data_IF_758517211905
#
_entry.id   IF_758517211905
#
_cell.length_a   1.000
_cell.length_b   1.000
_cell.length_c   1.000
_cell.angle_alpha   90.00
_cell.angle_beta   90.00
_cell.angle_gamma   90.00
#
_symmetry.space_group_name_H-M   'P 1'
#
loop_
_entity.id
_entity.type
_entity.pdbx_description
1 polymer ?
#
# COMPACT_ATOMS: atom_id res chain seq x y z
N UNK A 1 14.50 -10.70 26.88
CA UNK A 1 14.94 -9.40 27.75
C UNK A 1 14.34 -8.34 26.67
N UNK A 2 13.80 -8.90 25.48
CA UNK A 2 12.78 -7.59 24.74
C UNK A 2 11.70 -7.54 25.28
N UNK A 3 10.60 -8.21 25.94
CA UNK A 3 9.56 -8.37 25.96
C UNK A 3 9.00 -7.19 27.02
N UNK A 4 9.76 -6.97 28.05
CA UNK A 4 8.83 -5.98 28.88
C UNK A 4 9.08 -4.55 27.98
N UNK A 5 9.82 -4.46 27.35
CA UNK A 5 9.84 -2.61 26.52
C UNK A 5 9.10 -3.05 25.23
N UNK A 6 8.87 -4.23 24.94
CA UNK A 6 8.14 -4.56 23.41
C UNK A 6 6.54 -4.14 24.54
N UNK A 7 6.01 -4.45 25.70
CA UNK A 7 5.36 -4.30 27.06
C UNK A 7 4.94 -2.93 27.36
N UNK A 8 5.71 -2.28 27.51
CA UNK A 8 5.90 -0.95 27.79
C UNK A 8 5.63 -0.07 27.03
N UNK A 9 6.42 -0.07 25.43
CA UNK A 9 5.85 0.51 24.48
C UNK A 9 4.55 0.84 24.10
N UNK A 10 3.95 -1.06 24.15
CA UNK A 10 2.32 -1.36 24.10
C UNK A 10 1.56 -0.17 24.77
N UNK A 11 2.28 -0.27 25.70
CA UNK A 11 1.14 0.49 26.85
C UNK A 11 1.11 1.92 26.66
N UNK A 12 2.70 2.67 26.44
CA UNK A 12 2.60 3.79 25.93
C UNK A 12 1.57 4.36 24.99
N UNK A 13 1.91 3.67 23.52
CA UNK A 13 1.31 3.87 22.57
C UNK A 13 -0.28 3.44 22.64
N UNK A 14 -0.96 2.58 24.02
CA UNK A 14 -2.08 2.36 24.00
C UNK A 14 -2.78 4.22 24.95
N UNK A 15 -2.12 4.55 25.70
CA UNK A 15 -2.18 5.76 26.56
C UNK A 15 -1.85 6.66 26.17
N UNK A 16 -1.78 7.41 24.83
CA UNK A 16 -1.17 8.24 23.84
C UNK A 16 0.36 8.78 23.76
N UNK A 17 1.19 7.91 24.60
CA UNK A 17 2.50 8.64 24.28
C UNK A 17 2.96 10.06 25.36
N UNK A 18 2.27 9.72 26.44
CA UNK A 18 2.24 10.93 27.50
C UNK A 18 3.71 11.02 27.97
N UNK A 19 4.82 10.38 27.86
CA UNK A 19 6.45 10.59 28.15
C UNK A 19 7.40 10.68 27.30
N UNK A 20 6.44 10.79 25.93
CA UNK A 20 6.97 10.94 24.76
C UNK A 20 6.77 12.25 23.87
N UNK A 21 5.98 13.85 24.60
CA UNK A 21 5.53 14.73 23.84
C UNK A 21 6.50 15.62 23.60
N UNK A 22 6.48 15.52 22.27
CA UNK A 22 7.75 16.49 21.59
C UNK A 22 8.34 15.19 20.57
N UNK A 23 8.51 14.03 20.80
CA UNK A 23 9.41 13.21 20.25
C UNK A 23 9.09 12.97 19.06
N UNK A 24 10.14 13.36 18.25
CA UNK A 24 9.60 13.01 16.69
C UNK A 24 10.79 11.56 15.76
N UNK A 25 10.16 10.97 15.23
CA UNK A 25 10.95 9.53 13.98
C UNK A 25 11.08 9.48 12.75
N UNK A 26 11.46 9.12 12.38
CA UNK A 26 11.51 9.52 10.97
C UNK A 26 11.97 8.16 10.61
N UNK A 27 11.61 7.19 9.67
CA UNK A 27 11.87 5.68 9.41
C UNK A 27 12.16 6.21 7.61
N UNK A 28 12.69 5.31 6.94
CA UNK A 28 12.98 5.00 5.75
C UNK A 28 13.16 3.74 5.35
N UNK A 29 11.70 2.72 4.83
CA UNK A 29 11.91 1.35 4.77
C UNK A 29 11.49 0.86 3.63
N UNK A 30 12.53 0.62 2.70
CA UNK A 30 12.73 -0.65 1.56
C UNK A 30 11.53 -1.77 1.74
N UNK A 31 10.52 -1.71 0.64
CA UNK A 31 10.10 -2.95 0.68
C UNK A 31 10.56 -3.33 -0.72
N UNK A 32 10.88 -4.66 -0.16
CA UNK A 32 11.34 -5.34 -1.66
C UNK A 32 10.16 -6.31 -2.94
N UNK A 33 10.52 -5.72 -4.18
CA UNK A 33 9.08 -6.60 -4.96
C UNK A 33 8.92 -7.48 -4.29
N UNK A 34 9.78 -8.51 -4.00
CA UNK A 34 8.83 -9.91 -3.69
C UNK A 34 8.58 -10.22 -2.69
N UNK A 35 8.37 -9.28 -1.66
CA UNK A 35 7.70 -8.70 0.03
C UNK A 35 6.54 -8.06 -0.72
N UNK A 36 6.65 -7.61 -1.70
CA UNK A 36 4.97 -6.58 -1.91
C UNK A 36 4.51 -7.90 -3.15
N UNK A 37 4.91 -8.34 -4.10
CA UNK A 37 4.11 -9.42 -4.60
C UNK A 37 3.55 -10.46 -3.86
N UNK A 38 4.37 -10.94 -2.77
CA UNK A 38 3.58 -11.74 -2.03
C UNK A 38 2.81 -11.45 -0.83
N UNK A 39 2.93 -10.20 -0.50
CA UNK A 39 1.74 -9.30 0.26
C UNK A 39 0.71 -9.00 -0.59
N UNK A 40 0.68 -8.99 -1.90
CA UNK A 40 -0.43 -9.19 -3.14
C UNK A 40 -0.91 -10.43 -3.22
N UNK A 41 -0.99 -11.00 -3.48
CA UNK A 41 -1.13 -12.79 -3.32
C UNK A 41 -1.83 -12.88 -2.18
N UNK A 42 -1.03 -12.63 -0.86
CA UNK A 42 -2.13 -13.32 0.35
C UNK A 42 -3.05 -12.58 0.65
N UNK A 43 -3.16 -11.13 -0.15
CA UNK A 43 -4.19 -10.43 0.06
C UNK A 43 -5.83 -10.98 -0.76
N UNK A 44 -5.13 -12.20 -2.13
CA UNK A 44 -6.59 -11.86 -3.12
C UNK A 44 -7.15 -12.60 -2.44
N UNK A 45 -8.55 -12.59 -2.44
CA UNK A 45 -9.55 -13.52 -1.61
C UNK A 45 -9.34 -14.90 -2.49
N UNK A 46 -10.04 -16.24 -2.08
CA UNK A 46 -10.36 -17.26 -2.60
C UNK A 46 -11.51 -17.18 -3.18
N UNK A 47 -11.27 -17.81 -4.79
CA UNK A 47 -12.23 -17.43 -5.91
C UNK A 47 -12.04 -16.29 -6.76
N UNK A 48 -11.24 -15.57 -6.58
CA UNK A 48 -10.70 -14.73 -7.57
C UNK A 48 -10.43 -14.95 -8.57
N UNK A 49 -10.52 -14.17 -9.57
CA UNK A 49 -10.42 -14.29 -10.81
C UNK A 49 -9.12 -13.90 -11.24
N UNK A 50 -8.26 -13.62 -10.39
CA UNK A 50 -6.61 -13.52 -10.78
C UNK A 50 -6.49 -14.63 -9.55
N UNK A 51 -4.97 -15.22 -10.10
CA UNK A 51 -4.44 -16.71 -9.85
C UNK A 51 -2.90 -15.60 -9.51
N UNK A 52 -2.49 -14.88 -9.82
CA UNK A 52 -1.04 -14.72 -9.38
C UNK A 52 -0.75 -13.07 -9.65
N UNK A 53 0.06 -12.38 -8.89
CA UNK A 53 0.39 -10.84 -9.42
C UNK A 53 1.50 -10.90 -8.94
N UNK A 54 2.80 -10.46 -9.70
CA UNK A 54 4.24 -10.47 -9.74
C UNK A 54 4.50 -9.08 -9.48
N UNK A 55 5.28 -8.02 -8.62
CA UNK A 55 5.52 -6.55 -8.91
C UNK A 55 7.07 -6.07 -9.01
N UNK A 56 7.06 -5.53 -9.93
CA UNK A 56 8.66 -5.38 -10.25
C UNK A 56 8.31 -3.47 -9.81
N UNK A 57 9.15 -2.42 -9.21
CA UNK A 57 9.46 -1.53 -8.79
C UNK A 57 10.52 -1.31 -9.82
N UNK A 58 9.86 0.08 -10.80
CA UNK A 58 10.96 0.95 -11.58
C UNK A 58 11.51 1.99 -11.20
N UNK A 59 12.36 3.22 -11.89
CA UNK A 59 12.82 4.01 -11.27
C UNK A 59 11.91 5.04 -11.64
N UNK A 60 12.05 6.13 -11.22
CA UNK A 60 10.87 7.17 -11.27
C UNK A 60 9.31 7.42 -11.13
N UNK A 61 8.94 6.33 -9.98
CA UNK A 61 7.78 6.34 -8.87
C UNK A 61 6.56 5.67 -10.67
N UNK A 62 7.83 4.21 -11.11
CA UNK A 62 6.96 3.39 -11.73
C UNK A 62 6.98 2.15 -11.00
N UNK A 63 5.96 1.55 -11.18
CA UNK A 63 5.50 0.01 -10.85
C UNK A 63 5.21 -0.80 -12.20
N UNK A 64 5.69 -1.90 -12.47
CA UNK A 64 5.72 -2.79 -13.59
C UNK A 64 4.68 -3.70 -12.92
N UNK A 65 3.11 -4.21 -13.15
CA UNK A 65 3.06 -5.43 -12.52
C UNK A 65 2.10 -6.58 -13.42
N UNK A 66 2.81 -7.81 -13.32
CA UNK A 66 2.16 -8.84 -14.43
C UNK A 66 0.81 -9.92 -13.35
N UNK A 67 -0.29 -9.47 -14.23
CA UNK A 67 -1.12 -10.31 -13.66
C UNK A 67 -1.72 -11.79 -14.25
N UNK A 68 -1.64 -12.43 -13.66
CA UNK A 68 -2.04 -13.86 -14.33
C UNK A 68 -3.51 -14.24 -13.66
N UNK A 69 -4.06 -14.58 -14.89
CA UNK A 69 -5.58 -14.99 -14.83
C UNK A 69 -5.79 -16.48 -14.12
N UNK A 70 -6.31 -16.66 -12.81
CA UNK A 70 -7.08 -18.02 -12.96
C UNK A 70 -7.41 -18.65 -14.13
N UNK A 71 -8.68 -18.07 -14.53
CA UNK A 71 -9.28 -18.72 -15.74
C UNK A 71 -9.79 -17.53 -16.96
N UNK A 72 -9.49 -18.00 -18.23
CA UNK A 72 -9.10 -19.23 -18.91
C UNK A 72 -7.60 -19.25 -18.46
N UNK A 73 -6.51 -20.15 -18.50
CA UNK A 73 -5.26 -20.61 -17.86
C UNK A 73 -4.39 -20.61 -18.97
N UNK A 74 -4.98 -19.99 -20.17
CA UNK A 74 -4.03 -20.39 -21.14
C UNK A 74 -3.57 -18.91 -22.01
N UNK A 75 -3.73 -17.88 -21.53
CA UNK A 75 -3.84 -16.46 -21.23
C UNK A 75 -2.44 -15.99 -20.94
N UNK A 76 -1.36 -15.35 -21.34
CA UNK A 76 -0.31 -14.88 -20.44
C UNK A 76 -0.79 -13.77 -20.16
N UNK A 77 0.07 -13.77 -19.00
CA UNK A 77 -0.03 -12.64 -18.06
C UNK A 77 0.04 -11.66 -18.18
N UNK A 78 -0.52 -10.68 -18.11
CA UNK A 78 -1.46 -9.27 -18.54
C UNK A 78 -0.42 -8.43 -17.96
N UNK A 79 0.58 -7.91 -18.36
CA UNK A 79 1.72 -6.22 -18.03
C UNK A 79 0.36 -5.17 -17.65
N UNK A 80 0.61 -4.93 -16.79
CA UNK A 80 0.50 -3.58 -16.30
C UNK A 80 1.64 -2.70 -15.70
N UNK A 81 1.03 -1.50 -15.82
CA UNK A 81 2.11 -0.86 -15.73
C UNK A 81 1.30 0.47 -14.87
N UNK A 82 1.86 0.47 -13.74
CA UNK A 82 1.74 2.33 -13.28
C UNK A 82 2.53 3.37 -12.57
N UNK A 83 2.12 4.34 -12.39
CA UNK A 83 2.56 5.59 -11.62
C UNK A 83 2.19 5.98 -10.78
N UNK A 84 2.85 6.26 -9.82
CA UNK A 84 2.68 7.10 -8.37
C UNK A 84 2.28 8.31 -9.00
N UNK A 85 0.98 9.11 -8.86
CA UNK A 85 0.54 10.31 -9.47
C UNK A 85 0.08 11.42 -8.22
N UNK A 86 -0.49 10.99 -7.09
CA UNK A 86 -0.61 11.84 -5.98
C UNK A 86 -0.11 11.02 -4.53
N UNK A 87 0.78 11.68 -3.98
CA UNK A 87 1.15 11.42 -2.46
C UNK A 87 0.00 11.47 -1.83
N UNK A 88 0.12 10.67 -0.66
CA UNK A 88 -1.10 10.97 0.83
C UNK A 88 -0.32 11.91 1.66
N UNK A 89 -1.66 12.62 1.72
CA UNK A 89 -1.63 14.23 2.73
C UNK A 89 -2.12 13.73 3.79
N UNK A 90 -1.39 13.39 4.83
CA UNK A 90 -2.02 13.35 6.40
C UNK A 90 -1.86 14.64 7.42
N UNK A 91 -2.83 14.37 8.33
CA UNK A 91 -3.98 13.53 8.37
C UNK A 91 -4.88 13.68 7.48
N UNK A 92 -5.23 15.02 6.52
CA UNK A 92 -6.78 15.38 5.72
C UNK A 92 -6.96 14.30 4.70
N UNK A 93 -5.87 13.55 4.12
CA UNK A 93 -6.02 12.97 3.00
C UNK A 93 -5.16 11.93 2.57
N UNK A 94 -5.60 10.41 3.36
CA UNK A 94 -4.63 9.56 3.70
C UNK A 94 -4.59 8.68 2.30
N UNK A 95 -5.06 8.92 1.32
CA UNK A 95 -4.50 8.27 -0.25
C UNK A 95 -3.77 8.35 -1.15
N UNK A 96 -3.05 6.65 -1.50
CA UNK A 96 -1.94 6.88 -2.32
C UNK A 96 -2.50 6.82 -3.43
N UNK A 97 -2.64 7.73 -4.79
CA UNK A 97 -3.31 7.43 -6.20
C UNK A 97 -2.11 6.99 -7.00
N UNK A 98 -2.37 5.99 -7.82
CA UNK A 98 -1.84 5.53 -8.53
C UNK A 98 -2.14 5.31 -10.05
N UNK A 99 -1.62 5.89 -10.98
CA UNK A 99 -2.19 6.41 -12.27
C UNK A 99 -1.68 4.96 -13.21
N UNK A 100 -3.03 3.88 -14.03
CA UNK A 100 -2.69 2.71 -14.95
C UNK A 100 -1.94 3.95 -16.44
N UNK A 101 -0.61 3.14 -16.55
CA UNK A 101 -0.21 3.75 -17.63
C UNK A 101 -0.25 3.08 -19.12
N UNK A 102 -1.43 3.46 -19.19
CA UNK A 102 -1.47 2.17 -20.79
C UNK A 102 -2.50 2.65 -21.77
N UNK A 103 -2.70 1.42 -22.63
CA UNK A 103 -3.69 2.16 -23.62
C UNK A 103 -5.05 2.25 -23.03
N UNK A 104 -6.06 3.05 -23.31
CA UNK A 104 -7.62 3.10 -22.69
C UNK A 104 -8.26 1.37 -23.56
N UNK A 105 -8.24 0.89 -24.50
CA UNK A 105 -8.47 -0.30 -24.09
C UNK A 105 -8.28 -1.27 -23.41
N UNK A 106 -7.43 -1.68 -22.89
CA UNK A 106 -6.72 -2.02 -21.51
C UNK A 106 -7.12 -1.78 -20.70
N UNK A 107 -7.09 -0.83 -20.08
CA UNK A 107 -7.64 0.09 -19.15
C UNK A 107 -9.38 -0.49 -18.98
N UNK A 108 -9.87 -0.12 -19.80
CA UNK A 108 -11.29 -0.80 -19.62
C UNK A 108 -11.45 -2.30 -19.97
N UNK A 109 -10.71 -3.32 -20.34
CA UNK A 109 -10.76 -4.72 -20.36
C UNK A 109 -10.18 -5.04 -18.50
N UNK A 110 -9.47 -5.20 -18.10
CA UNK A 110 -9.29 -4.32 -16.73
C UNK A 110 -9.92 -4.41 -15.49
N UNK A 111 -10.59 -2.93 -15.72
CA UNK A 111 -11.25 -2.40 -15.25
C UNK A 111 -12.80 -3.30 -14.91
N UNK A 112 -13.57 -3.90 -16.55
CA UNK A 112 -14.19 -4.66 -16.47
C UNK A 112 -14.35 -5.83 -15.54
N UNK A 113 -12.83 -6.54 -15.82
CA UNK A 113 -12.41 -8.04 -15.47
C UNK A 113 -12.94 -7.72 -13.74
N UNK A 114 -12.02 -6.13 -13.29
CA UNK A 114 -11.88 -6.63 -11.78
C UNK A 114 -12.76 -5.77 -10.94
N UNK A 115 -14.07 -5.26 -11.96
CA UNK A 115 -15.44 -4.43 -11.31
C UNK A 115 -16.47 -5.95 -10.43
N UNK A 116 -15.79 -7.03 -10.79
CA UNK A 116 -16.54 -8.40 -9.92
C UNK A 116 -15.58 -9.02 -9.30
N UNK A 117 -14.10 -8.35 -9.37
CA UNK A 117 -13.02 -9.20 -8.89
C UNK A 117 -13.06 -8.68 -6.87
N UNK A 118 -12.76 -8.89 -6.09
CA UNK A 118 -12.86 -8.77 -4.83
C UNK A 118 -11.04 -7.89 -4.58
N UNK A 119 -11.35 -7.25 -4.71
CA UNK A 119 -9.91 -5.63 -4.19
C UNK A 119 -10.00 -6.16 -2.62
N UNK A 120 -8.86 -5.78 -2.34
CA UNK A 120 -8.27 -5.86 -1.00
C UNK A 120 -8.92 -4.21 -0.19
N UNK A 121 -9.24 -4.70 1.01
CA UNK A 121 -9.69 -4.05 1.76
C UNK A 121 -8.39 -2.30 1.43
N UNK A 122 -9.43 -1.61 1.44
CA UNK A 122 -8.33 -0.15 1.37
C UNK A 122 -8.21 0.15 -0.19
N UNK A 123 -8.36 -0.58 -0.97
CA UNK A 123 -7.95 -0.38 -2.60
C UNK A 123 -9.33 -0.48 -3.61
N UNK A 124 -9.54 0.84 -4.33
CA UNK A 124 -10.47 0.82 -4.84
C UNK A 124 -9.79 1.16 -6.84
N UNK A 125 -10.60 1.05 -7.42
CA UNK A 125 -10.19 1.54 -8.97
C UNK A 125 -11.53 2.16 -9.54
N UNK A 126 -10.99 3.40 -10.18
CA UNK A 126 -12.04 4.54 -10.69
C UNK A 126 -10.78 4.70 -11.86
N UNK A 127 -11.43 4.32 -12.89
CA UNK A 127 -11.13 4.42 -14.62
C UNK A 127 -9.55 3.86 -14.46
N UNK A 128 -9.08 5.00 -14.95
CA UNK A 128 -7.50 4.79 -15.50
C UNK A 128 -6.88 4.78 -13.58
N UNK A 129 -7.53 5.23 -12.80
CA UNK A 129 -6.78 5.63 -11.39
C UNK A 129 -6.89 4.44 -10.36
N UNK A 130 -6.01 4.44 -9.29
CA UNK A 130 -6.01 3.07 -8.26
C UNK A 130 -5.86 3.83 -7.10
N UNK A 131 -6.66 3.70 -6.68
CA UNK A 131 -6.98 4.39 -4.81
C UNK A 131 -6.44 3.55 -3.31
N UNK A 132 -5.46 3.82 -2.88
CA UNK A 132 -4.82 2.93 -1.69
C UNK A 132 -5.02 3.94 -0.58
N UNK A 133 -6.48 3.46 0.35
CA UNK A 133 -6.47 3.84 1.72
C UNK A 133 -5.52 3.65 2.81
N UNK A 134 -4.67 4.26 3.33
CA UNK A 134 -4.13 4.35 4.27
C UNK A 134 -4.52 4.03 5.36
N UNK A 135 -5.36 4.70 5.68
CA UNK A 135 -6.25 4.44 6.66
C UNK A 135 -7.03 3.09 6.90
N UNK A 136 -7.72 2.94 5.82
CA UNK A 136 -8.06 1.25 5.90
C UNK A 136 -6.90 0.23 5.90
N UNK A 137 -5.97 0.25 5.38
CA UNK A 137 -4.41 -0.38 5.49
C UNK A 137 -4.25 -0.65 6.63
N UNK A 138 -4.22 0.11 7.42
CA UNK A 138 -3.57 0.20 8.96
C UNK A 138 -4.36 -0.42 10.13
N UNK A 139 -5.95 0.09 9.58
CA UNK A 139 -6.79 -0.54 10.34
C UNK A 139 -6.98 -2.42 10.15
N UNK A 140 -6.84 -2.44 9.01
CA UNK A 140 -6.81 -4.16 8.75
C UNK A 140 -6.25 -4.85 9.15
N UNK A 141 -4.60 -4.24 9.80
CA UNK A 141 -3.33 -4.41 10.79
C UNK A 141 -3.32 -4.05 12.13
N UNK A 142 -4.22 -3.74 12.41
CA UNK A 142 -4.65 -3.11 14.17
C UNK A 142 -3.98 -1.91 14.09
N UNK A 143 -3.02 -1.03 13.18
CA UNK A 143 -2.76 -0.31 13.23
C UNK A 143 -2.79 1.50 13.19
N UNK A 144 -4.42 1.22 12.79
CA UNK A 144 -4.61 2.80 13.10
C UNK A 144 -4.58 3.82 14.22
N UNK A 145 -3.97 3.02 15.49
CA UNK A 145 -4.01 4.10 16.11
C UNK A 145 -2.39 4.58 16.15
N UNK A 146 -1.81 4.54 14.87
CA UNK A 146 -0.54 5.12 14.21
C UNK A 146 -0.81 6.08 14.12
N UNK A 147 -2.00 6.67 13.10
CA UNK A 147 -2.02 7.70 11.95
C UNK A 147 -2.20 9.02 12.68
N UNK A 148 -2.71 9.01 13.89
CA UNK A 148 -2.73 10.36 14.54
C UNK A 148 -1.32 10.66 14.25
N UNK A 149 -0.27 10.32 14.72
CA UNK A 149 1.15 10.50 14.97
C UNK A 149 2.04 10.64 13.85
N UNK A 150 0.96 10.18 12.36
CA UNK A 150 2.20 9.97 11.40
C UNK A 150 1.59 11.86 10.53
N UNK A 151 2.72 12.18 10.67
CA UNK A 151 2.73 13.77 9.81
C UNK A 151 3.70 13.70 8.65
N UNK A 152 4.01 12.96 8.47
CA UNK A 152 4.32 12.45 7.21
C UNK A 152 4.34 10.96 6.50
N UNK A 153 4.38 10.54 4.61
CA UNK A 153 4.21 9.81 4.48
C UNK A 153 4.33 9.90 2.94
N UNK A 154 5.73 9.26 2.23
CA UNK A 154 5.89 9.43 0.86
C UNK A 154 6.49 8.46 0.34
N UNK A 155 6.19 7.45 -0.65
CA UNK A 155 6.10 6.61 -1.19
C UNK A 155 6.94 7.14 -2.68
N UNK A 156 8.12 6.58 -2.99
CA UNK A 156 8.28 6.37 -4.18
C UNK A 156 9.31 4.87 -4.73
N UNK A 157 9.48 4.78 -5.76
CA UNK A 157 10.03 3.66 -6.19
C UNK A 157 11.80 3.58 -6.45
N UNK A 158 12.51 2.74 -6.49
CA UNK A 158 13.83 2.39 -6.97
C UNK A 158 13.65 1.09 -7.59
N UNK A 159 14.74 0.89 -8.50
CA UNK A 159 14.83 -0.05 -8.90
C UNK A 159 14.94 -1.56 -7.94
N UNK A 160 13.73 -2.53 -8.36
CA UNK A 160 13.40 -3.53 -7.72
C UNK A 160 13.43 -3.32 -5.87
N UNK A 161 12.54 -1.79 -5.52
CA UNK A 161 11.85 -1.89 -4.19
C UNK A 161 11.18 -0.34 -4.34
N UNK A 162 10.07 -0.37 -3.50
CA UNK A 162 9.04 0.47 -3.12
C UNK A 162 10.07 1.27 -1.75
N UNK A 163 10.06 2.25 -1.63
CA UNK A 163 10.37 3.15 -0.40
C UNK A 163 9.61 3.63 0.33
N UNK A 164 9.43 3.51 1.33
CA UNK A 164 8.12 4.23 2.09
C UNK A 164 9.13 5.39 3.26
N UNK A 165 8.59 6.69 3.01
CA UNK A 165 9.51 7.15 4.32
C UNK A 165 8.21 7.78 4.92
N UNK A 166 8.89 7.83 6.04
CA UNK A 166 7.50 8.33 7.51
C UNK A 166 8.13 9.33 8.18
N UNK A 167 7.51 9.92 8.64
CA UNK A 167 7.90 11.20 9.77
C UNK A 167 6.16 11.02 10.72
N UNK A 168 6.75 10.62 12.10
CA UNK A 168 5.92 10.81 12.68
C UNK A 168 6.12 11.59 13.94
N UNK A 169 5.33 12.17 14.99
CA UNK A 169 5.50 13.11 15.88
C UNK A 169 4.11 12.95 16.76
N UNK A 170 5.11 13.33 18.33
CA UNK A 170 3.87 13.03 18.93
C UNK A 170 3.71 14.60 19.51
N UNK A 171 2.64 14.50 19.77
CA UNK A 171 1.63 15.89 19.95
C UNK A 171 0.77 15.72 20.88
N UNK A 172 0.86 16.40 22.49
CA UNK A 172 -0.01 15.84 23.24
C UNK A 172 -1.15 16.86 22.79
N UNK A 173 -2.87 16.14 22.91
CA UNK A 173 -4.09 17.17 22.52
C UNK A 173 -4.24 18.12 23.10
#
# INVERSE_FOLDING_TARGET
MLEPVAQLLRRQLQDGLPDLDGAEATATIPISDRLLSQAIVAGIPGGAPVKDVSLRAEENDRIALKVSLARPSFLPPIPVSLAIHEQPTLPSNPTLTLRISQSAALVAMAERALRHAPLPAGVSIAGDRIHVDIHTLLATRNLEYLLPYLTELNVHTRAGAVVLSLRARVTRP
#
